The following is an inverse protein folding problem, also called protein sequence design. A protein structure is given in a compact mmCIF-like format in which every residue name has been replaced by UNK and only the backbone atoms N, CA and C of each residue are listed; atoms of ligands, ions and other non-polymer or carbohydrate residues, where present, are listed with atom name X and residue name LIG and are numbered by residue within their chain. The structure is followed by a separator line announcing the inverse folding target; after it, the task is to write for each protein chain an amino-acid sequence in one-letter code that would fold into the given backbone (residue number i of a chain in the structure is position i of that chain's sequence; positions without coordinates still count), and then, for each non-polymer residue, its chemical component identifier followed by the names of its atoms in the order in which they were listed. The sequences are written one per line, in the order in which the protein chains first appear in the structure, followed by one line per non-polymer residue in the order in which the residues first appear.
data_IF_862118122447
#
_entry.id   IF_862118122447
#
_cell.length_a   1.000
_cell.length_b   1.000
_cell.length_c   1.000
_cell.angle_alpha   90.00
_cell.angle_beta   90.00
_cell.angle_gamma   90.00
#
_symmetry.space_group_name_H-M   'P 1'
#
loop_
_entity.id
_entity.type
_entity.pdbx_description
1 polymer ?
#
# COMPACT_ATOMS: atom_id res chain seq x y z
N UNK A 1 25.26 -22.48 -21.36
CA UNK A 1 26.13 -21.43 -21.23
C UNK A 1 24.98 -20.98 -20.12
N UNK A 2 25.84 -21.44 -18.83
CA UNK A 2 25.40 -21.20 -17.31
C UNK A 2 25.04 -19.76 -17.05
N UNK A 3 24.16 -19.06 -16.41
CA UNK A 3 23.44 -17.97 -16.18
C UNK A 3 24.10 -17.33 -15.17
N UNK A 4 25.03 -16.23 -15.78
CA UNK A 4 25.33 -15.14 -15.16
C UNK A 4 23.98 -14.15 -15.24
N UNK A 5 23.75 -14.34 -13.89
CA UNK A 5 22.55 -13.11 -13.59
C UNK A 5 23.65 -12.06 -13.26
N UNK A 6 23.42 -10.57 -14.66
CA UNK A 6 23.99 -9.85 -14.05
C UNK A 6 23.02 -8.81 -13.26
N UNK A 7 24.44 -8.37 -12.62
CA UNK A 7 23.95 -7.41 -11.44
C UNK A 7 23.54 -6.11 -11.78
N UNK A 8 23.22 -5.91 -13.23
CA UNK A 8 22.39 -5.09 -13.93
C UNK A 8 20.89 -5.29 -13.66
N UNK A 9 20.70 -6.88 -14.03
CA UNK A 9 19.26 -7.07 -13.49
C UNK A 9 18.49 -7.26 -12.57
N UNK A 10 19.16 -7.39 -11.45
CA UNK A 10 18.89 -7.03 -10.03
C UNK A 10 18.82 -5.59 -9.68
N UNK A 11 19.71 -4.80 -10.40
CA UNK A 11 19.76 -3.43 -9.50
C UNK A 11 18.10 -2.70 -10.38
N UNK A 12 17.95 -3.19 -11.71
CA UNK A 12 16.86 -3.07 -12.27
C UNK A 12 15.56 -3.35 -11.59
N UNK A 13 15.45 -4.25 -11.35
CA UNK A 13 14.44 -5.12 -10.50
C UNK A 13 14.10 -4.42 -9.33
N UNK A 14 15.07 -4.26 -8.62
CA UNK A 14 15.45 -3.47 -7.35
C UNK A 14 14.39 -2.08 -6.89
N UNK A 15 14.60 -1.41 -8.83
CA UNK A 15 14.22 0.11 -8.94
C UNK A 15 12.83 0.06 -9.47
N UNK A 16 12.20 -1.19 -10.06
CA UNK A 16 11.03 -1.42 -10.46
C UNK A 16 10.25 -1.63 -8.97
N UNK A 17 10.78 -2.23 -8.28
CA UNK A 17 10.31 -2.29 -6.67
C UNK A 17 9.69 -0.92 -5.88
N UNK A 18 11.19 -0.09 -5.97
CA UNK A 18 10.64 1.30 -5.32
C UNK A 18 9.58 1.88 -6.23
N UNK A 19 9.63 1.86 -7.77
CA UNK A 19 8.46 2.42 -8.30
C UNK A 19 7.08 1.96 -8.64
N UNK A 20 7.18 0.22 -7.94
CA UNK A 20 5.85 -0.16 -7.77
C UNK A 20 4.98 0.23 -6.41
N UNK A 21 6.16 0.79 -5.36
CA UNK A 21 5.45 0.98 -3.93
C UNK A 21 5.65 2.81 -3.91
N UNK A 22 5.86 3.25 -4.69
CA UNK A 22 5.31 4.80 -5.33
C UNK A 22 4.43 4.88 -5.89
N UNK A 23 3.94 4.33 -6.44
CA UNK A 23 2.93 4.17 -7.68
C UNK A 23 2.10 3.45 -6.82
N UNK A 24 2.06 2.50 -5.42
CA UNK A 24 0.67 1.91 -4.81
C UNK A 24 0.43 0.97 -5.54
N UNK A 25 0.93 0.32 -6.81
CA UNK A 25 0.71 -0.71 -7.32
C UNK A 25 1.42 -1.91 -6.29
N UNK A 26 0.42 -2.63 -5.90
CA UNK A 26 0.76 -3.72 -4.65
C UNK A 26 0.32 -5.18 -5.34
N UNK A 27 -0.03 -4.76 -6.54
CA UNK A 27 -0.45 -6.70 -7.15
C UNK A 27 1.12 -6.51 -7.99
N UNK A 28 1.42 -5.68 -9.06
CA UNK A 28 2.94 -5.77 -9.68
C UNK A 28 4.36 -5.31 -8.36
N UNK A 29 3.98 -5.30 -7.03
CA UNK A 29 5.39 -5.33 -6.29
C UNK A 29 5.41 -7.25 -5.91
N UNK A 30 3.99 -7.84 -5.49
CA UNK A 30 3.92 -8.49 -5.16
C UNK A 30 4.53 -9.66 -5.93
N UNK A 31 4.54 -9.56 -7.68
CA UNK A 31 5.34 -9.99 -8.30
C UNK A 31 6.49 -9.70 -8.67
N UNK A 32 6.94 -8.49 -8.39
CA UNK A 32 8.47 -8.48 -8.33
C UNK A 32 9.26 -9.29 -7.33
N UNK A 33 8.83 -9.13 -5.85
CA UNK A 33 8.94 -9.33 -4.85
C UNK A 33 9.42 -10.80 -4.98
N UNK A 34 8.12 -11.95 -5.75
CA UNK A 34 8.35 -13.65 -6.06
C UNK A 34 9.69 -13.59 -7.22
N UNK A 35 9.64 -12.34 -7.81
CA UNK A 35 10.42 -12.71 -9.05
C UNK A 35 12.32 -12.51 -8.23
N UNK A 36 12.27 -11.60 -7.46
CA UNK A 36 13.49 -11.59 -6.82
C UNK A 36 13.90 -12.61 -5.76
N UNK A 37 13.33 -13.00 -4.74
CA UNK A 37 13.02 -14.62 -4.64
C UNK A 37 14.02 -15.53 -5.13
N UNK A 38 13.92 -15.79 -6.31
CA UNK A 38 14.32 -16.41 -7.14
C UNK A 38 16.06 -16.40 -7.60
N UNK A 39 16.45 -14.94 -7.54
CA UNK A 39 17.50 -14.71 -7.48
C UNK A 39 18.57 -14.26 -6.49
N UNK A 40 17.42 -13.84 -5.03
CA UNK A 40 18.17 -13.77 -3.96
C UNK A 40 19.50 -15.15 -3.63
N UNK A 41 19.44 -16.67 -3.89
CA UNK A 41 20.26 -17.19 -3.37
C UNK A 41 21.63 -17.31 -4.39
N UNK A 42 21.55 -16.40 -5.53
CA UNK A 42 22.88 -16.21 -6.12
C UNK A 42 23.52 -15.10 -6.10
N UNK A 43 23.23 -14.19 -5.19
CA UNK A 43 23.61 -12.93 -5.05
C UNK A 43 24.86 -13.13 -4.21
N UNK A 44 25.68 -11.58 -3.97
CA UNK A 44 26.89 -11.93 -2.84
C UNK A 44 26.13 -11.03 -1.91
N UNK A 45 27.02 -11.30 -0.76
CA UNK A 45 26.70 -11.29 0.98
C UNK A 45 26.51 -9.52 0.60
N UNK A 46 27.42 -9.29 -0.02
CA UNK A 46 27.11 -7.46 -0.13
C UNK A 46 25.76 -6.88 -0.42
N UNK A 47 25.56 -7.65 -1.76
CA UNK A 47 23.86 -7.21 -2.38
C UNK A 47 22.86 -7.75 -1.62
N UNK A 48 23.14 -8.35 -0.60
CA UNK A 48 22.17 -9.05 0.27
C UNK A 48 21.70 -7.74 0.84
N UNK A 49 23.23 -7.22 1.36
CA UNK A 49 23.27 -6.54 2.83
C UNK A 49 22.59 -5.18 2.58
N UNK A 50 22.98 -4.79 0.66
CA UNK A 50 22.00 -3.57 0.28
C UNK A 50 20.66 -3.79 0.28
N UNK A 51 20.16 -5.01 -0.29
CA UNK A 51 18.87 -4.89 -0.67
C UNK A 51 17.97 -5.38 0.71
N UNK A 52 18.41 -5.78 1.47
CA UNK A 52 17.93 -6.34 2.80
C UNK A 52 18.11 -4.32 3.42
N UNK A 53 19.06 -3.51 3.86
CA UNK A 53 18.87 -2.36 4.16
C UNK A 53 17.53 -1.58 3.05
N UNK A 54 17.52 -1.49 1.90
CA UNK A 54 16.25 -1.11 1.39
C UNK A 54 15.11 -1.62 1.93
N UNK A 55 15.22 -2.53 1.50
CA UNK A 55 13.98 -3.22 2.04
C UNK A 55 13.37 -2.63 3.52
N UNK A 56 14.19 -2.72 4.61
CA UNK A 56 13.63 -1.95 6.06
C UNK A 56 13.14 -0.55 5.74
N UNK A 57 13.77 0.46 4.73
CA UNK A 57 13.31 1.74 4.02
C UNK A 57 11.87 1.57 3.30
N UNK A 58 11.85 0.71 3.10
CA UNK A 58 10.07 0.06 2.01
C UNK A 58 9.52 -0.18 3.32
N UNK A 59 9.60 -0.73 3.76
CA UNK A 59 9.03 -1.55 5.34
C UNK A 59 8.35 -0.31 5.36
N UNK A 60 9.11 0.97 6.54
CA UNK A 60 8.82 1.77 7.06
C UNK A 60 7.81 2.95 6.31
N UNK A 61 7.77 2.75 5.23
CA UNK A 61 7.15 3.37 3.90
C UNK A 61 5.60 2.69 3.58
N UNK A 62 5.93 1.88 3.28
CA UNK A 62 4.50 0.40 3.72
C UNK A 62 3.85 1.09 4.63
N UNK A 63 4.41 0.86 5.95
CA UNK A 63 3.58 0.86 7.70
C UNK A 63 2.85 2.11 7.43
N UNK A 64 3.30 3.77 7.24
CA UNK A 64 2.83 4.94 7.05
C UNK A 64 1.70 4.48 5.63
N UNK A 65 1.78 4.15 4.42
CA UNK A 65 0.20 4.20 3.85
C UNK A 65 -0.55 3.29 4.80
N UNK A 66 -0.19 2.24 5.25
CA UNK A 66 -0.99 1.40 5.99
C UNK A 66 -1.85 2.33 6.89
N UNK A 67 -0.87 3.08 7.83
CA UNK A 67 -1.88 3.82 8.51
C UNK A 67 -3.04 5.11 8.47
N UNK A 68 -1.98 5.86 6.56
CA UNK A 68 -2.94 6.41 5.98
C UNK A 68 -4.10 6.13 5.42
N UNK A 69 -4.26 4.79 5.16
CA UNK A 69 -5.30 3.65 4.41
C UNK A 69 -6.25 3.48 5.22
N UNK A 70 -6.08 3.22 6.79
CA UNK A 70 -6.78 3.56 8.39
C UNK A 70 -7.63 4.82 8.33
N UNK A 71 -6.51 5.43 8.20
CA UNK A 71 -7.40 6.99 9.30
C UNK A 71 -8.69 7.15 7.79
N UNK A 72 -7.89 7.00 6.72
CA UNK A 72 -9.24 7.70 5.49
C UNK A 72 -10.65 6.75 5.59
N UNK A 73 -10.19 4.95 5.59
CA UNK A 73 -11.37 4.33 6.14
C UNK A 73 -12.49 4.54 7.25
N UNK A 74 -11.50 4.85 8.11
CA UNK A 74 -12.55 5.73 9.24
C UNK A 74 -13.06 7.10 9.28
N UNK A 75 -12.91 7.91 8.90
CA UNK A 75 -13.21 8.63 8.08
C UNK A 75 -14.55 8.70 7.43
N UNK A 76 -14.34 7.45 6.49
CA UNK A 76 -15.40 7.19 5.56
C UNK A 76 -16.66 6.35 5.95
N UNK A 77 -16.21 5.72 7.12
CA UNK A 77 -16.64 5.40 7.85
C UNK A 77 -17.89 6.53 8.55
N UNK A 78 -17.02 7.15 9.10
CA UNK A 78 -17.43 8.29 10.07
C UNK A 78 -18.55 9.28 9.12
N UNK A 79 -18.34 9.63 7.62
CA UNK A 79 -18.77 10.48 6.90
C UNK A 79 -20.10 9.34 6.76
N UNK A 80 -20.28 8.22 6.13
CA UNK A 80 -21.14 7.36 6.10
C UNK A 80 -22.10 7.45 7.62
N UNK A 81 -21.89 6.99 8.33
CA UNK A 81 -22.84 7.43 9.56
C UNK A 81 -23.14 9.12 9.96
N UNK A 82 -22.44 10.35 9.52
CA UNK A 82 -23.32 11.37 9.35
C UNK A 82 -24.05 11.68 8.21
N UNK A 83 -24.01 11.09 7.03
CA UNK A 83 -25.02 10.95 5.92
C UNK A 83 -25.92 10.25 6.39
N UNK A 84 -26.03 9.43 6.87
CA UNK A 84 -27.54 8.16 7.29
C UNK A 84 -27.79 8.60 8.56
N UNK A 85 -27.75 9.76 9.45
CA UNK A 85 -27.96 10.53 10.24
C UNK A 85 -29.45 12.01 9.54
N UNK A 86 -28.57 12.70 8.94
CA UNK A 86 -29.32 13.24 7.88
C UNK A 86 -30.64 12.51 7.20
N UNK A 87 -30.46 11.28 6.47
CA UNK A 87 -31.22 10.95 5.78
C UNK A 87 -32.34 10.08 6.96
N UNK A 88 -32.28 9.70 7.66
CA UNK A 88 -33.36 9.38 8.93
C UNK A 88 -33.65 10.50 9.59
N UNK A 89 -32.95 11.23 9.64
CA UNK A 89 -33.94 13.14 10.07
C UNK A 89 -35.04 13.52 8.85
N UNK A 90 -34.59 13.56 7.98
CA UNK A 90 -35.89 13.57 6.86
C UNK A 90 -37.15 13.01 6.73
N UNK A 91 -36.98 11.68 7.02
CA UNK A 91 -37.45 10.56 6.98
C UNK A 91 -38.80 10.72 8.41
N UNK A 92 -38.01 11.53 9.89
CA UNK A 92 -38.99 11.97 10.47
C UNK A 92 -38.78 13.45 10.46
N UNK A 93 -39.66 13.34 9.71
CA UNK A 93 -40.70 14.69 9.23
C UNK A 93 -41.91 14.56 10.66
N UNK A 94 -41.06 15.92 11.87
CA UNK A 94 -42.28 16.12 12.49
C UNK A 94 -43.19 16.84 12.12
N UNK A 95 -44.41 16.50 11.95
CA UNK A 95 -45.75 17.53 11.60
C UNK A 95 -45.61 18.31 13.02
N UNK A 96 -45.37 19.26 13.08
CA UNK A 96 -45.06 20.43 14.23
C UNK A 96 -46.84 21.02 13.90
N UNK A 97 -47.62 20.54 14.46
CA UNK A 97 -48.68 20.80 14.44
C UNK A 97 -48.89 22.33 15.48
N UNK A 98 -48.36 23.51 14.66
CA UNK A 98 -48.83 24.88 14.71
C UNK A 98 -49.85 25.15 14.39
N UNK A 99 -50.84 24.28 15.33
CA UNK A 99 -52.01 25.15 15.91
C UNK A 99 -52.11 25.66 17.26
N UNK A 100 -52.62 26.69 17.37
CA UNK A 100 -52.09 27.31 18.38
C UNK A 100 -53.28 27.18 19.88
#
# INVERSE_FOLDING_TARGET
MEGRINEADIVKLEEEIDQAIDAEDFQKLNELLDEREKLLPTLSVEMLKDIQKRDQQRKETLELKIKEFKESAEQMESGKKYMNSYIQNEDKGNIINRLG
#
